data_IF_021792096156
#
_entry.id   IF_021792096156
#
_cell.length_a   1.000
_cell.length_b   1.000
_cell.length_c   1.000
_cell.angle_alpha   90.00
_cell.angle_beta   90.00
_cell.angle_gamma   90.00
#
_symmetry.space_group_name_H-M   'P 1'
#
loop_
_entity.id
_entity.type
_entity.pdbx_description
1 polymer ?
#
# COMPACT_ATOMS: atom_id res chain seq x y z
N UNK A 1 -22.99 11.62 -49.61
CA UNK A 1 -22.27 10.54 -49.38
C UNK A 1 -20.68 11.56 -48.81
N UNK A 2 -20.31 11.44 -47.03
CA UNK A 2 -18.69 11.88 -47.20
C UNK A 2 -18.92 12.48 -46.21
N UNK A 3 -18.36 12.52 -45.16
CA UNK A 3 -17.79 13.46 -43.71
C UNK A 3 -18.72 13.49 -42.78
N UNK A 4 -18.31 12.32 -41.67
CA UNK A 4 -17.78 12.60 -40.17
C UNK A 4 -16.85 11.42 -40.12
N UNK A 5 -15.56 12.07 -39.84
CA UNK A 5 -14.15 11.56 -38.73
C UNK A 5 -15.01 11.97 -37.19
N UNK A 6 -15.69 11.05 -36.33
CA UNK A 6 -15.01 11.03 -35.21
C UNK A 6 -13.56 11.08 -34.59
N UNK A 7 -12.35 12.02 -34.75
CA UNK A 7 -11.76 11.58 -33.51
C UNK A 7 -11.98 11.69 -32.08
N UNK A 8 -11.97 10.38 -31.48
CA UNK A 8 -12.24 10.47 -29.91
C UNK A 8 -11.10 10.97 -29.35
N UNK A 9 -11.27 12.16 -29.04
CA UNK A 9 -9.50 12.68 -28.10
C UNK A 9 -9.89 11.84 -26.73
N UNK A 10 -9.17 11.03 -26.43
CA UNK A 10 -8.99 10.38 -25.23
C UNK A 10 -8.67 11.85 -24.26
N UNK A 11 -9.37 12.31 -23.62
CA UNK A 11 -8.85 13.71 -22.50
C UNK A 11 -8.60 12.57 -21.34
N UNK A 12 -6.78 12.65 -21.56
CA UNK A 12 -6.39 11.90 -19.86
C UNK A 12 -6.59 13.50 -18.70
N UNK A 13 -7.55 12.66 -17.92
CA UNK A 13 -8.22 13.65 -16.48
C UNK A 13 -6.76 13.65 -15.57
N UNK A 14 -6.09 14.77 -15.63
CA UNK A 14 -4.81 14.88 -14.50
C UNK A 14 -5.19 14.54 -13.12
N UNK A 15 -5.04 13.68 -12.66
CA UNK A 15 -5.41 13.35 -10.93
C UNK A 15 -4.01 14.02 -10.17
N UNK A 16 -4.99 15.34 -9.60
CA UNK A 16 -3.60 15.99 -8.89
C UNK A 16 -3.96 15.63 -7.36
N UNK A 17 -3.38 14.91 -6.77
CA UNK A 17 -3.25 14.33 -5.73
C UNK A 17 -2.93 15.44 -4.36
N UNK A 18 -3.55 16.37 -3.73
CA UNK A 18 -4.03 17.39 -2.77
C UNK A 18 -3.10 17.09 -1.74
N UNK A 19 -2.05 17.19 -1.23
CA UNK A 19 -2.01 17.25 0.28
C UNK A 19 -2.04 18.63 0.82
N UNK A 20 -2.92 18.04 1.73
CA UNK A 20 -3.75 19.69 2.36
C UNK A 20 -2.76 20.12 3.49
N UNK A 21 -1.84 21.23 2.54
CA UNK A 21 -1.39 22.46 2.75
C UNK A 21 -1.83 23.42 2.28
N UNK A 22 -2.52 24.09 3.12
CA UNK A 22 -3.17 25.77 3.00
C UNK A 22 -2.30 26.77 3.83
N UNK A 23 -1.23 27.29 2.65
CA UNK A 23 -0.82 28.05 3.10
C UNK A 23 -1.50 29.33 3.45
N UNK A 24 -1.65 30.08 4.33
CA UNK A 24 -2.65 31.03 5.24
C UNK A 24 -2.06 31.57 5.82
N UNK A 25 -1.26 33.06 5.87
CA UNK A 25 -0.73 33.65 6.96
C UNK A 25 -1.28 33.49 8.13
N UNK A 26 -0.37 33.63 9.15
CA UNK A 26 -0.52 34.20 10.30
C UNK A 26 -1.37 34.13 11.64
N UNK A 27 -1.19 32.87 12.09
CA UNK A 27 -1.85 32.42 13.64
C UNK A 27 -0.80 30.98 13.86
N UNK A 28 -0.63 31.08 15.24
CA UNK A 28 -0.24 29.82 16.05
C UNK A 28 -1.41 28.64 16.28
N UNK A 29 -1.49 27.81 15.12
CA UNK A 29 -1.93 26.75 14.90
C UNK A 29 -1.20 25.54 15.42
N UNK A 30 -1.60 24.74 16.33
CA UNK A 30 -1.43 23.38 16.79
C UNK A 30 -0.96 22.87 15.52
N UNK A 31 0.08 21.95 15.03
CA UNK A 31 0.50 20.99 13.73
C UNK A 31 -0.94 20.15 13.33
N UNK A 32 -1.49 20.29 11.92
CA UNK A 32 -2.13 19.39 11.68
C UNK A 32 -1.71 18.24 11.82
N UNK A 33 -2.76 16.93 11.55
CA UNK A 33 -2.13 15.79 12.16
C UNK A 33 -1.16 15.31 11.23
N UNK A 34 -0.14 14.86 12.40
CA UNK A 34 1.09 14.23 11.34
C UNK A 34 0.47 12.72 11.41
N UNK A 35 0.77 12.66 9.42
CA UNK A 35 0.57 11.65 8.93
C UNK A 35 1.21 9.75 9.77
N UNK A 36 2.22 10.17 10.54
CA UNK A 36 2.53 8.99 11.43
C UNK A 36 2.57 9.54 12.79
N UNK A 37 1.68 9.68 13.53
CA UNK A 37 1.72 10.50 14.89
C UNK A 37 2.03 8.75 15.60
N UNK A 38 2.86 9.61 16.94
CA UNK A 38 3.28 8.87 17.75
C UNK A 38 4.54 8.27 17.46
N UNK A 39 5.43 8.81 16.38
CA UNK A 39 6.79 8.50 16.34
C UNK A 39 7.40 7.43 15.79
N UNK A 40 6.45 6.69 14.50
CA UNK A 40 6.71 5.79 13.84
C UNK A 40 7.24 6.79 12.40
N UNK A 41 8.01 6.19 11.67
CA UNK A 41 8.50 6.61 10.50
C UNK A 41 8.01 5.75 9.99
N UNK A 42 7.60 6.14 8.31
CA UNK A 42 7.45 5.46 7.29
C UNK A 42 8.84 4.28 6.64
N UNK A 43 9.11 3.75 6.51
CA UNK A 43 10.48 2.72 5.43
C UNK A 43 9.90 3.48 4.18
N UNK A 44 10.73 4.50 3.77
CA UNK A 44 10.83 4.87 2.12
C UNK A 44 11.54 4.03 1.14
N UNK A 45 12.23 2.43 2.08
CA UNK A 45 12.88 2.05 1.23
C UNK A 45 11.42 0.63 1.03
N UNK A 46 10.46 0.52 1.56
CA UNK A 46 9.58 -0.65 1.63
C UNK A 46 9.15 -1.25 0.44
N UNK A 47 9.61 -0.97 -0.62
CA UNK A 47 9.39 -1.70 -2.13
C UNK A 47 10.69 -2.64 -2.31
N UNK A 48 11.89 -2.68 -1.64
CA UNK A 48 13.18 -3.67 -1.41
C UNK A 48 12.81 -4.54 -1.00
N UNK A 49 13.66 -5.49 -1.79
CA UNK A 49 13.58 -7.29 -1.11
C UNK A 49 14.32 -6.66 0.19
N UNK A 50 13.75 -7.58 1.28
CA UNK A 50 13.60 -7.41 2.87
C UNK A 50 15.03 -8.20 3.04
N UNK A 51 15.77 -7.61 4.16
CA UNK A 51 17.15 -8.36 3.87
C UNK A 51 17.70 -9.22 5.23
N UNK A 52 17.97 -10.29 4.94
CA UNK A 52 18.49 -11.51 5.52
C UNK A 52 18.18 -11.09 7.37
N UNK A 53 18.76 -10.39 7.73
CA UNK A 53 18.75 -9.61 9.45
C UNK A 53 16.87 -9.65 9.35
N UNK A 54 16.36 -8.81 8.43
CA UNK A 54 15.12 -8.50 9.07
C UNK A 54 14.09 -9.85 8.60
N UNK A 55 14.61 -10.77 8.05
CA UNK A 55 13.98 -12.44 8.18
C UNK A 55 14.34 -13.09 9.46
N UNK A 56 15.66 -13.09 9.81
CA UNK A 56 15.95 -13.77 11.20
C UNK A 56 15.00 -13.24 12.33
N UNK A 57 14.90 -11.89 12.20
CA UNK A 57 14.06 -11.48 13.80
C UNK A 57 12.45 -11.47 13.39
N UNK A 58 12.38 -11.81 11.86
CA UNK A 58 10.80 -11.66 11.92
C UNK A 58 10.39 -13.27 11.88
N UNK A 59 11.64 -14.36 11.80
CA UNK A 59 11.41 -15.92 11.94
C UNK A 59 11.44 -15.84 13.67
N UNK A 60 12.21 -15.32 14.46
CA UNK A 60 12.62 -15.42 15.97
C UNK A 60 11.00 -14.93 16.40
N UNK A 61 10.37 -13.72 15.72
CA UNK A 61 9.47 -13.38 16.67
C UNK A 61 7.81 -14.29 16.42
N UNK A 62 7.77 -14.61 15.04
CA UNK A 62 7.08 -15.61 14.85
C UNK A 62 6.94 -16.99 15.38
N UNK A 63 8.27 -17.77 15.80
CA UNK A 63 8.66 -18.74 16.30
C UNK A 63 7.39 -19.42 17.60
N UNK A 64 6.67 -20.09 16.94
CA UNK A 64 5.32 -20.85 17.66
C UNK A 64 4.24 -20.28 17.40
N UNK A 65 3.59 -19.78 16.47
CA UNK A 65 2.50 -19.46 16.44
C UNK A 65 2.20 -20.57 14.51
N UNK A 66 0.79 -20.78 15.15
CA UNK A 66 0.47 -22.31 14.11
C UNK A 66 -1.01 -22.02 13.42
N UNK A 67 -1.48 -20.69 13.31
CA UNK A 67 -2.90 -20.61 12.69
C UNK A 67 -2.12 -20.55 11.22
N UNK A 68 -0.88 -19.71 10.78
CA UNK A 68 -0.58 -19.86 9.70
C UNK A 68 0.77 -19.61 9.89
N UNK A 69 1.49 -19.73 8.65
CA UNK A 69 2.68 -19.82 8.01
C UNK A 69 2.96 -18.46 7.34
N UNK A 70 3.53 -17.47 8.41
CA UNK A 70 3.79 -16.07 7.93
C UNK A 70 5.02 -15.83 7.03
N UNK A 71 5.01 -15.29 6.26
CA UNK A 71 6.35 -14.72 5.25
C UNK A 71 6.47 -13.56 5.05
N UNK A 72 7.83 -12.85 5.60
CA UNK A 72 7.77 -11.38 5.65
C UNK A 72 8.03 -11.15 3.88
N UNK A 73 7.49 -9.69 3.55
CA UNK A 73 7.46 -9.06 2.79
C UNK A 73 8.51 -7.77 2.39
N UNK A 74 7.79 -6.87 3.65
CA UNK A 74 8.93 -5.84 3.66
C UNK A 74 8.76 -5.41 5.06
N UNK A 75 9.66 -3.87 5.55
CA UNK A 75 9.43 -3.35 6.35
C UNK A 75 8.90 -1.85 6.14
N UNK A 76 8.06 -1.81 6.38
CA UNK A 76 7.15 -0.58 6.05
C UNK A 76 7.24 1.03 6.52
N UNK A 77 7.37 0.36 8.51
CA UNK A 77 7.60 1.54 9.23
C UNK A 77 8.71 1.05 10.70
N UNK A 78 9.50 2.06 10.76
CA UNK A 78 9.94 2.02 12.51
C UNK A 78 9.54 3.25 13.45
N UNK A 79 9.83 2.50 14.38
CA UNK A 79 9.52 3.39 15.84
C UNK A 79 10.68 2.54 16.79
N UNK A 80 11.41 4.13 17.10
CA UNK A 80 12.92 4.08 17.81
C UNK A 80 11.91 4.47 19.22
N UNK A 81 12.58 3.67 20.37
CA UNK A 81 11.98 3.44 21.92
C UNK A 81 13.45 2.89 22.38
N UNK A 82 13.00 2.29 23.78
CA UNK A 82 14.27 1.60 24.28
C UNK A 82 14.58 0.57 23.71
N UNK A 83 14.67 0.32 22.32
CA UNK A 83 14.65 -0.42 21.33
C UNK A 83 14.25 -0.26 20.08
N UNK A 84 13.92 -0.85 19.20
CA UNK A 84 13.20 -0.84 18.19
C UNK A 84 11.79 -1.60 17.77
N UNK A 85 10.81 -1.01 17.40
CA UNK A 85 9.57 -1.13 16.58
C UNK A 85 9.65 -1.04 15.34
N UNK A 86 9.74 -2.08 14.82
CA UNK A 86 9.22 -2.34 13.58
C UNK A 86 7.51 -2.67 12.87
N UNK A 87 6.94 -2.69 11.87
CA UNK A 87 5.91 -2.41 11.38
C UNK A 87 5.91 -2.87 9.81
N UNK A 88 6.15 -5.11 10.05
CA UNK A 88 5.91 -5.58 8.77
C UNK A 88 5.18 -5.78 7.88
N UNK A 89 5.36 -5.87 6.52
CA UNK A 89 3.97 -6.16 5.60
C UNK A 89 3.96 -7.99 5.60
N UNK A 90 3.29 -8.83 5.92
CA UNK A 90 4.16 -9.84 5.46
C UNK A 90 2.38 -10.59 5.30
N UNK A 91 2.77 -11.94 4.50
CA UNK A 91 1.55 -12.84 3.69
C UNK A 91 0.89 -13.49 5.31
N UNK A 92 0.28 -14.37 5.25
CA UNK A 92 -0.52 -15.62 6.27
C UNK A 92 -0.78 -16.41 5.45
N UNK A 93 -0.77 -17.78 5.55
CA UNK A 93 -0.85 -18.66 4.58
C UNK A 93 -1.08 -19.90 5.48
N UNK A 94 -2.45 -19.79 5.12
CA UNK A 94 -3.30 -21.44 5.93
C UNK A 94 -2.48 -22.90 5.53
N UNK A 95 -1.94 -23.40 6.62
CA UNK A 95 -1.25 -24.71 6.69
C UNK A 95 -1.95 -25.75 6.24
N UNK A 96 -2.81 -25.46 5.02
CA UNK A 96 -3.73 -26.98 4.16
C UNK A 96 -3.85 -26.84 2.63
N UNK A 97 -3.93 -28.19 2.64
CA UNK A 97 -4.27 -28.10 0.98
C UNK A 97 -5.43 -27.09 0.02
N UNK A 98 -5.01 -26.25 -0.07
CA UNK A 98 -5.95 -25.02 -0.67
C UNK A 98 -6.10 -23.41 0.13
N UNK A 99 -5.39 -24.02 1.31
CA UNK A 99 -5.43 -22.71 1.93
C UNK A 99 -5.15 -21.35 1.08
N UNK A 100 -6.00 -19.94 2.06
CA UNK A 100 -6.24 -18.93 1.66
C UNK A 100 -4.65 -18.51 1.81
N UNK A 101 -4.19 -17.54 1.48
CA UNK A 101 -3.00 -16.23 1.74
C UNK A 101 -4.15 -15.04 2.34
N UNK A 102 -3.79 -14.45 2.63
CA UNK A 102 -4.36 -12.65 3.39
C UNK A 102 -2.65 -11.98 3.67
N UNK A 103 -2.80 -10.70 3.39
CA UNK A 103 -1.78 -9.70 4.07
C UNK A 103 -2.20 -9.10 5.22
N UNK A 104 -0.91 -9.35 6.08
CA UNK A 104 -0.96 -8.81 7.27
C UNK A 104 -0.01 -7.22 7.51
N UNK A 105 -0.45 -6.77 8.27
CA UNK A 105 0.84 -5.99 9.26
C UNK A 105 1.21 -6.67 10.78
N UNK A 106 2.33 -6.22 11.08
CA UNK A 106 2.80 -7.17 11.78
C UNK A 106 3.82 -6.08 12.80
N UNK A 107 3.68 -6.22 13.87
CA UNK A 107 4.43 -5.10 14.57
C UNK A 107 5.56 -5.91 15.71
N UNK A 108 6.75 -6.20 15.44
CA UNK A 108 7.40 -6.54 16.27
C UNK A 108 8.47 -5.61 17.14
N UNK A 109 8.82 -5.91 18.28
CA UNK A 109 10.03 -5.37 18.69
C UNK A 109 11.20 -5.93 19.19
N UNK A 110 12.03 -5.34 19.02
CA UNK A 110 13.86 -5.64 19.64
C UNK A 110 14.08 -4.88 20.46
N UNK A 111 14.36 -5.23 21.37
CA UNK A 111 15.17 -4.47 22.62
C UNK A 111 17.05 -4.38 22.19
N UNK A 112 17.65 -3.05 23.09
CA UNK A 112 18.68 -3.50 22.77
C UNK A 112 19.98 -4.21 22.92
N UNK A 113 19.30 -5.48 23.82
CA UNK A 113 20.14 -6.72 23.74
C UNK A 113 19.89 -8.04 22.52
N UNK A 114 19.20 -7.67 21.73
CA UNK A 114 18.72 -8.44 20.69
C UNK A 114 17.77 -9.24 20.98
N UNK A 115 16.85 -8.96 22.07
CA UNK A 115 15.76 -9.88 22.21
C UNK A 115 14.55 -9.37 21.14
N UNK A 116 13.71 -10.44 20.74
CA UNK A 116 12.48 -10.41 19.77
C UNK A 116 11.74 -10.36 20.48
N UNK A 117 10.08 -9.63 20.17
CA UNK A 117 9.11 -10.06 20.51
C UNK A 117 8.19 -9.39 19.52
N UNK A 118 7.02 -10.48 19.27
CA UNK A 118 5.49 -9.89 18.25
C UNK A 118 4.41 -8.97 19.76
N UNK A 119 4.40 -7.70 19.08
CA UNK A 119 3.43 -6.95 19.71
C UNK A 119 2.22 -7.05 19.00
N UNK A 120 1.70 -7.32 17.93
CA UNK A 120 0.27 -7.63 17.35
C UNK A 120 0.71 -7.70 15.86
N UNK A 121 -0.65 -8.44 15.35
CA UNK A 121 -1.09 -9.13 13.88
C UNK A 121 -2.36 -8.75 13.70
N UNK A 122 -2.27 -7.93 12.90
CA UNK A 122 -3.67 -7.65 12.12
C UNK A 122 -3.71 -8.30 10.63
N UNK A 123 -4.83 -7.97 10.56
CA UNK A 123 -4.79 -8.81 9.07
C UNK A 123 -5.76 -6.93 7.83
N UNK A 124 -5.10 -7.12 6.92
CA UNK A 124 -5.19 -6.09 5.88
C UNK A 124 -6.27 -6.74 5.29
N UNK A 125 -7.69 -6.41 5.22
CA UNK A 125 -8.82 -7.19 4.50
C UNK A 125 -8.80 -6.59 2.82
N UNK A 126 -8.28 -7.24 2.36
CA UNK A 126 -8.25 -6.58 0.63
C UNK A 126 -9.79 -7.46 0.29
N UNK A 127 -10.91 -7.41 0.49
CA UNK A 127 -11.96 -7.71 0.54
C UNK A 127 -13.00 -6.78 0.20
N UNK A 128 -12.43 -5.89 0.93
CA UNK A 128 -12.99 -4.03 0.97
C UNK A 128 -11.73 -3.09 1.34
N UNK A 129 -11.64 -3.08 0.46
CA UNK A 129 -10.09 -1.93 0.95
C UNK A 129 -11.15 -1.02 0.90
N UNK A 130 -10.32 -0.22 2.48
CA UNK A 130 -10.79 1.19 2.23
C UNK A 130 -10.06 2.00 1.68
N UNK A 131 -10.80 2.57 0.50
CA UNK A 131 -9.97 3.76 -0.34
C UNK A 131 -10.42 5.02 -0.32
N UNK A 132 -11.68 5.37 0.59
CA UNK A 132 -11.80 6.74 0.77
C UNK A 132 -12.62 6.92 1.97
N UNK A 133 -12.80 7.88 2.56
CA UNK A 133 -13.25 8.11 3.72
C UNK A 133 -15.03 7.98 3.48
N UNK A 134 -15.57 8.01 3.07
CA UNK A 134 -17.12 8.45 2.30
C UNK A 134 -17.23 7.65 1.02
N UNK A 135 -17.75 6.12 1.75
CA UNK A 135 -17.58 5.19 0.71
C UNK A 135 -19.41 5.17 -0.04
N UNK A 136 -19.92 6.15 -0.54
CA UNK A 136 -21.08 6.50 -0.99
C UNK A 136 -21.57 5.89 -2.23
N UNK A 137 -22.34 5.09 -2.03
CA UNK A 137 -22.98 4.61 -3.06
C UNK A 137 -22.39 4.07 -4.32
N UNK A 138 -21.11 3.11 -4.23
CA UNK A 138 -20.55 2.48 -5.43
C UNK A 138 -20.83 1.17 -5.82
N UNK A 139 -21.56 0.39 -6.14
CA UNK A 139 -22.35 -0.81 -6.53
C UNK A 139 -20.65 -1.45 -6.96
N UNK A 140 -20.21 -2.12 -6.07
CA UNK A 140 -18.86 -2.26 -6.17
C UNK A 140 -19.78 -4.02 -6.81
N UNK A 141 -19.14 -4.01 -7.92
CA UNK A 141 -19.34 -5.36 -8.90
C UNK A 141 -17.92 -5.94 -9.11
N UNK A 142 -18.06 -7.75 -8.97
CA UNK A 142 -16.74 -8.61 -8.55
C UNK A 142 -16.30 -8.60 -7.10
N UNK A 143 -15.52 -9.36 -7.04
CA UNK A 143 -15.19 -9.67 -5.63
C UNK A 143 -13.81 -9.86 -6.15
N UNK A 144 -12.92 -8.62 -5.03
CA UNK A 144 -11.52 -9.02 -4.89
C UNK A 144 -10.96 -10.46 -4.35
N UNK A 145 -9.85 -10.39 -5.06
CA UNK A 145 -8.98 -11.85 -4.86
C UNK A 145 -7.87 -11.16 -3.98
N UNK A 146 -7.44 -11.86 -2.93
CA UNK A 146 -6.05 -11.69 -2.46
C UNK A 146 -5.24 -12.07 -3.80
N UNK A 147 -3.72 -11.27 -4.12
CA UNK A 147 -2.63 -11.50 -4.43
C UNK A 147 -1.69 -11.97 -3.93
N UNK A 148 -1.21 -13.10 -4.24
CA UNK A 148 -0.09 -14.06 -4.24
C UNK A 148 1.14 -12.69 -3.98
N UNK A 149 2.51 -12.82 -3.14
CA UNK A 149 3.75 -12.19 -3.23
C UNK A 149 4.10 -13.04 -4.69
N UNK A 150 4.70 -12.05 -5.11
CA UNK A 150 5.47 -12.93 -6.21
C UNK A 150 7.42 -12.40 -5.90
N UNK A 151 8.11 -12.82 -6.42
CA UNK A 151 9.50 -12.78 -6.86
C UNK A 151 9.43 -11.15 -7.00
N UNK A 152 8.63 -10.30 -7.54
CA UNK A 152 8.83 -9.32 -8.06
C UNK A 152 8.02 -8.21 -7.34
N UNK A 153 7.61 -7.38 -6.71
CA UNK A 153 7.19 -6.69 -5.99
C UNK A 153 5.80 -6.42 -6.95
N UNK A 154 5.95 -6.24 -8.41
CA UNK A 154 5.38 -6.19 -9.18
C UNK A 154 5.44 -7.06 -10.41
N UNK A 155 4.13 -7.49 -11.10
CA UNK A 155 5.14 -8.87 -12.08
C UNK A 155 4.60 -7.61 -13.16
N UNK A 156 5.57 -7.55 -13.99
CA UNK A 156 6.27 -7.05 -15.59
C UNK A 156 4.76 -6.48 -16.29
N UNK A 157 3.81 -7.35 -16.08
CA UNK A 157 2.60 -6.85 -16.59
C UNK A 157 2.00 -5.76 -15.95
N UNK A 158 1.37 -5.91 -14.71
CA UNK A 158 1.20 -5.13 -13.42
C UNK A 158 1.99 -3.91 -13.61
N UNK A 159 3.83 -3.73 -13.37
CA UNK A 159 4.24 -2.33 -13.83
C UNK A 159 3.95 -1.52 -14.95
N UNK A 160 3.99 -1.83 -15.93
CA UNK A 160 4.00 -1.32 -17.19
C UNK A 160 1.87 -0.71 -17.46
N UNK A 161 0.96 -1.50 -16.49
CA UNK A 161 0.11 -1.14 -16.55
C UNK A 161 -0.16 -0.02 -14.88
N UNK A 162 1.05 -0.07 -14.26
CA UNK A 162 1.21 1.08 -12.80
C UNK A 162 1.80 2.57 -14.11
N UNK A 163 2.57 2.10 -14.31
CA UNK A 163 3.40 3.00 -15.35
C UNK A 163 2.40 4.08 -16.14
N UNK A 164 2.04 3.80 -16.91
CA UNK A 164 0.59 3.87 -17.44
C UNK A 164 -0.26 4.93 -16.63
N UNK A 165 -1.00 4.53 -15.66
CA UNK A 165 -1.81 4.80 -14.50
C UNK A 165 -1.28 5.95 -13.89
N UNK A 166 0.22 5.94 -13.63
CA UNK A 166 0.64 7.16 -12.88
C UNK A 166 1.24 8.13 -13.98
N UNK A 167 1.35 7.72 -15.66
CA UNK A 167 1.73 9.01 -16.34
C UNK A 167 1.30 10.30 -16.06
N UNK A 168 0.40 10.60 -15.75
CA UNK A 168 -0.30 12.00 -15.37
C UNK A 168 -1.03 12.40 -13.72
N UNK A 169 -0.53 11.21 -12.85
CA UNK A 169 -0.65 12.14 -11.38
C UNK A 169 0.50 12.49 -11.05
N UNK A 170 0.23 14.05 -10.36
CA UNK A 170 1.19 14.98 -9.80
C UNK A 170 1.05 15.40 -8.65
N UNK A 171 2.38 15.87 -7.86
CA UNK A 171 2.39 15.83 -6.26
C UNK A 171 2.47 14.92 -5.62
N UNK A 172 2.75 13.48 -5.92
CA UNK A 172 2.96 12.22 -5.32
C UNK A 172 4.03 11.42 -5.92
N UNK A 173 5.15 10.83 -5.64
CA UNK A 173 5.81 9.97 -6.20
C UNK A 173 5.24 8.28 -6.06
N UNK A 174 4.74 7.58 -6.28
CA UNK A 174 4.14 6.56 -5.55
C UNK A 174 4.79 5.37 -5.99
N UNK A 175 5.84 4.77 -5.31
CA UNK A 175 6.83 3.42 -5.33
C UNK A 175 6.25 2.16 -4.64
N UNK A 176 5.66 1.45 -5.58
CA UNK A 176 5.04 -0.04 -5.52
C UNK A 176 5.69 -0.43 -4.58
N UNK A 177 4.92 -1.25 -3.42
CA UNK A 177 5.30 -2.39 -2.44
C UNK A 177 4.86 -3.16 -2.51
N UNK A 178 3.88 -3.94 -2.83
CA UNK A 178 3.52 -5.01 -3.23
C UNK A 178 1.95 -4.93 -3.23
N UNK A 179 1.61 -5.75 -4.97
CA UNK A 179 0.15 -6.03 -5.40
C UNK A 179 -0.30 -6.91 -4.62
N UNK A 180 -1.56 -6.26 -3.71
CA UNK A 180 -2.10 -6.84 -2.53
C UNK A 180 -3.40 -7.83 -3.13
N UNK A 181 -4.16 -6.97 -3.87
CA UNK A 181 -5.27 -7.80 -4.63
C UNK A 181 -5.69 -7.64 -6.23
N UNK A 182 -6.80 -8.47 -6.89
CA UNK A 182 -7.12 -8.00 -7.94
C UNK A 182 -8.89 -8.32 -7.90
N UNK A 183 -9.30 -7.49 -8.83
CA UNK A 183 -10.37 -7.51 -8.78
C UNK A 183 -11.12 -7.29 -10.53
N UNK A 184 -11.65 -8.26 -11.05
CA UNK A 184 -12.29 -8.88 -12.18
C UNK A 184 -13.84 -7.98 -11.86
N UNK A 185 -13.72 -7.36 -13.17
CA UNK A 185 -14.74 -5.96 -14.02
C UNK A 185 -15.23 -5.97 -15.32
N UNK A 186 -15.64 -4.88 -16.01
CA UNK A 186 -14.96 -4.47 -17.32
C UNK A 186 -13.67 -4.29 -17.42
N UNK A 187 -12.64 -5.27 -17.46
CA UNK A 187 -11.24 -5.03 -17.69
C UNK A 187 -10.69 -5.55 -15.92
N UNK A 188 -9.62 -4.94 -15.58
CA UNK A 188 -9.37 -5.81 -14.27
C UNK A 188 -9.01 -4.12 -13.49
N UNK A 189 -9.65 -4.27 -11.71
CA UNK A 189 -8.92 -3.60 -10.69
C UNK A 189 -7.80 -4.25 -10.09
N UNK A 190 -6.71 -3.51 -9.79
CA UNK A 190 -5.23 -3.66 -9.49
C UNK A 190 -5.15 -3.10 -7.75
N UNK A 191 -5.34 -3.46 -6.60
CA UNK A 191 -4.97 -2.82 -5.57
C UNK A 191 -3.63 -2.72 -5.23
N UNK A 192 -2.98 -2.05 -5.43
CA UNK A 192 -1.30 -1.56 -5.23
C UNK A 192 -0.81 -1.14 -3.63
N UNK A 193 -0.37 -1.42 -2.96
CA UNK A 193 -0.01 -0.63 -1.48
C UNK A 193 1.95 -0.51 -1.84
N UNK A 194 1.72 1.58 -2.00
CA UNK A 194 2.72 2.24 -2.39
C UNK A 194 2.86 3.02 -1.01
N UNK A 195 4.68 2.95 -1.38
CA UNK A 195 4.99 4.47 -0.60
C UNK A 195 5.00 5.46 -1.17
N UNK A 196 4.17 6.58 -0.89
CA UNK A 196 4.12 7.80 -1.80
C UNK A 196 5.23 8.67 -1.26
N UNK A 197 5.89 9.44 -2.17
CA UNK A 197 6.82 10.79 -1.92
C UNK A 197 6.27 11.73 -2.64
N UNK A 198 5.61 12.65 -1.28
CA UNK A 198 5.55 13.61 -1.43
C UNK A 198 6.67 14.75 -2.59
N UNK A 199 6.06 15.18 -3.29
CA UNK A 199 6.83 16.02 -4.57
C UNK A 199 7.35 17.77 -3.39
N UNK A 200 6.71 17.72 -2.97
CA UNK A 200 6.86 19.56 -2.13
C UNK A 200 8.51 18.62 -0.89
N UNK A 201 9.24 19.64 -0.79
CA UNK A 201 10.01 19.41 -0.04
C UNK A 201 9.80 19.71 1.30
N UNK A 202 10.32 19.16 2.46
CA UNK A 202 10.41 18.45 3.67
C UNK A 202 9.16 17.84 4.34
N UNK A 203 8.33 17.35 2.81
CA UNK A 203 7.14 16.20 3.68
C UNK A 203 7.49 15.23 3.33
N UNK A 204 7.09 14.19 4.89
CA UNK A 204 6.99 12.99 4.84
C UNK A 204 6.01 12.14 4.04
N UNK A 205 6.87 11.12 3.74
CA UNK A 205 6.16 9.69 2.94
C UNK A 205 4.69 9.43 4.19
N UNK A 206 4.35 9.04 3.22
CA UNK A 206 2.91 8.16 3.94
C UNK A 206 2.79 6.43 3.50
N UNK A 207 1.78 5.75 3.59
CA UNK A 207 1.72 4.60 2.72
C UNK A 207 0.40 4.69 2.18
N UNK A 208 -0.20 4.30 0.91
CA UNK A 208 -1.21 4.59 0.08
C UNK A 208 -1.59 3.04 -0.40
N UNK A 209 -2.95 3.29 -0.71
CA UNK A 209 -3.55 2.08 -1.08
C UNK A 209 -4.03 3.00 -2.11
N UNK A 210 -3.37 2.07 -3.43
CA UNK A 210 -3.29 2.89 -4.85
C UNK A 210 -3.93 1.51 -5.53
N UNK A 211 -5.79 2.15 -6.35
CA UNK A 211 -6.38 1.29 -7.13
C UNK A 211 -5.95 1.61 -8.31
N UNK A 212 -5.44 0.75 -9.41
CA UNK A 212 -5.58 1.06 -10.77
C UNK A 212 -6.49 -0.03 -11.44
N UNK A 213 -6.97 0.76 -12.14
CA UNK A 213 -7.83 0.12 -12.76
C UNK A 213 -7.46 0.01 -14.67
N UNK A 214 -7.36 -1.58 -15.48
CA UNK A 214 -6.97 -1.44 -16.83
C UNK A 214 -7.96 -1.95 -17.55
N UNK A 215 -8.35 -1.44 -18.63
CA UNK A 215 -9.16 -1.96 -19.43
C UNK A 215 -9.08 -2.72 -20.28
N UNK A 216 -9.65 -3.71 -21.24
CA UNK A 216 -9.48 -4.61 -22.30
C UNK A 216 -8.51 -4.23 -23.52
N UNK A 217 -8.27 -3.21 -23.65
CA UNK A 217 -7.71 -2.63 -24.78
C UNK A 217 -5.93 -2.51 -24.44
N UNK A 218 -5.19 -2.36 -23.50
CA UNK A 218 -3.95 -2.08 -22.61
C UNK A 218 -4.15 -1.14 -22.22
N UNK A 219 -4.91 -0.11 -22.08
CA UNK A 219 -4.73 0.75 -21.21
C UNK A 219 -5.28 1.10 -19.73
N UNK A 220 -4.70 1.80 -18.69
CA UNK A 220 -4.73 2.16 -17.38
C UNK A 220 -4.35 3.64 -17.13
N UNK A 221 -5.62 3.52 -16.03
CA UNK A 221 -5.86 4.82 -14.88
C UNK A 221 -5.76 4.46 -13.86
N UNK A 222 -5.50 5.49 -12.94
CA UNK A 222 -5.69 5.42 -11.42
C UNK A 222 -7.32 5.66 -11.23
N UNK A 223 -8.27 4.60 -10.51
CA UNK A 223 -9.20 4.47 -10.53
C UNK A 223 -9.36 5.24 -8.64
N UNK A 224 -8.39 5.15 -8.03
CA UNK A 224 -8.75 5.46 -6.47
C UNK A 224 -7.52 5.95 -5.79
N UNK A 225 -7.31 6.22 -4.59
CA UNK A 225 -5.91 6.75 -4.20
C UNK A 225 -6.45 6.69 -2.41
N UNK A 226 -5.88 5.61 -1.34
CA UNK A 226 -6.68 6.24 -0.63
C UNK A 226 -5.24 5.86 0.99
N UNK A 227 -5.21 6.65 1.77
CA UNK A 227 -4.37 6.64 2.45
C UNK A 227 -4.38 5.10 3.46
N UNK A 228 -3.08 4.86 3.32
CA UNK A 228 -3.34 3.33 4.60
C UNK A 228 -3.01 4.11 6.24
N UNK A 229 -4.12 4.16 6.96
CA UNK A 229 -3.33 4.64 8.47
C UNK A 229 -2.99 3.20 9.17
N UNK A 230 -1.45 3.77 9.42
CA UNK A 230 -0.85 2.75 9.84
C UNK A 230 -1.38 2.59 10.89
N UNK A 231 -1.86 3.17 12.33
CA UNK A 231 -1.92 3.15 13.35
C UNK A 231 -3.24 2.26 13.71
N UNK A 232 -3.75 1.98 12.87
CA UNK A 232 -5.00 0.81 12.93
C UNK A 232 -4.47 -0.56 13.00
N UNK A 233 -2.84 -0.65 12.52
CA UNK A 233 -1.91 -2.28 12.39
C UNK A 233 -1.40 -1.90 13.36
N UNK A 234 -1.06 -0.87 13.88
CA UNK A 234 0.07 -0.86 15.38
C UNK A 234 -0.13 -0.81 16.14
#
# INVERSE_FOLDING_TARGET
MGRFAKAAAAGAAMLLVMLAGCAGRGQDRKPVDDPVARGWEIAAEAGSSISDDERELFEEATEGLTDLDYEPVAVIATQLVSGTNRAYLCTGTVVSPGGGVGWHVMGIYEDLGGGVRLLDIKELDITQPVLSEDPADAETVGAWTVAKPGSDVLSAEVAELFEKAMAGVEGVDFKPIALLGTQIVSGTNYLVLCYGEPVAPDTRGALYLVQIHADLDGGAEVANVGLLDLLAYV
#
